data_IF_552116589585
#
_entry.id   IF_552116589585
#
_cell.length_a   1.000
_cell.length_b   1.000
_cell.length_c   1.000
_cell.angle_alpha   90.00
_cell.angle_beta   90.00
_cell.angle_gamma   90.00
#
_symmetry.space_group_name_H-M   'P 1'
#
loop_
_entity.id
_entity.type
_entity.pdbx_description
1 polymer ?
#
# COMPACT_ATOMS: atom_id res chain seq x y z
N UNK A 1 -6.12 16.74 4.71
CA UNK A 1 -6.97 15.49 4.50
C UNK A 1 -5.88 14.19 4.41
N UNK A 2 -5.58 12.81 4.98
CA UNK A 2 -5.08 11.94 4.67
C UNK A 2 -5.21 10.91 4.12
N UNK A 3 -4.56 10.16 3.48
CA UNK A 3 -5.11 8.83 2.88
C UNK A 3 -4.14 7.87 3.65
N UNK A 4 -4.34 6.17 4.36
CA UNK A 4 -3.61 6.07 4.92
C UNK A 4 -3.27 4.04 4.69
N UNK A 5 -2.35 3.64 4.40
CA UNK A 5 -2.11 2.64 4.35
C UNK A 5 -0.34 1.72 4.95
N UNK A 6 -0.61 1.74 6.54
CA UNK A 6 0.27 1.51 7.30
C UNK A 6 0.15 0.63 8.39
N UNK A 7 -0.87 -0.64 7.74
CA UNK A 7 -0.97 -1.94 8.32
C UNK A 7 -1.85 -1.53 9.83
N UNK A 8 -1.15 -1.62 11.00
CA UNK A 8 -1.43 -1.84 12.53
C UNK A 8 -1.39 -0.26 12.95
N UNK A 9 -1.09 -0.03 12.10
CA UNK A 9 -0.38 2.05 12.88
C UNK A 9 -2.18 2.87 12.16
N UNK A 10 -2.55 2.09 11.07
CA UNK A 10 -3.55 2.62 10.17
C UNK A 10 -4.78 3.09 10.93
N UNK A 11 -5.38 2.96 11.54
CA UNK A 11 -6.62 2.82 12.62
C UNK A 11 -6.28 4.12 13.21
N UNK A 12 -5.27 3.67 14.36
CA UNK A 12 -4.77 4.95 15.65
C UNK A 12 -4.76 5.69 15.15
N UNK A 13 -3.71 6.07 13.49
CA UNK A 13 -3.27 7.60 13.29
C UNK A 13 -4.55 7.48 12.34
N UNK A 14 -5.41 7.36 11.70
CA UNK A 14 -6.80 7.94 11.07
C UNK A 14 -7.49 8.53 12.59
N UNK A 15 -7.73 8.06 13.34
CA UNK A 15 -8.24 8.47 14.44
C UNK A 15 -7.72 9.84 14.85
N UNK A 16 -6.15 9.53 15.31
CA UNK A 16 -5.37 11.25 15.70
C UNK A 16 -5.53 12.13 14.78
N UNK A 17 -5.49 11.84 13.47
CA UNK A 17 -6.03 13.08 12.13
C UNK A 17 -7.15 13.43 12.39
N UNK A 18 -8.40 12.78 12.43
CA UNK A 18 -9.80 13.24 12.92
C UNK A 18 -10.03 13.88 14.19
N UNK A 19 -9.29 13.42 15.54
CA UNK A 19 -8.98 14.70 16.39
C UNK A 19 -8.20 15.77 16.09
N UNK A 20 -7.68 16.35 15.49
CA UNK A 20 -7.14 17.29 14.98
C UNK A 20 -7.78 17.65 13.90
N UNK A 21 -9.31 17.55 13.76
CA UNK A 21 -9.84 18.60 12.79
C UNK A 21 -9.87 17.82 11.24
N UNK A 22 -9.05 17.06 10.83
CA UNK A 22 -9.13 17.22 9.60
C UNK A 22 -9.11 15.36 9.12
N UNK A 23 -9.42 15.25 7.78
CA UNK A 23 -10.30 13.97 7.43
C UNK A 23 -9.47 13.01 6.83
N UNK A 24 -9.36 12.08 7.47
CA UNK A 24 -8.15 10.67 7.00
C UNK A 24 -9.49 9.46 6.24
N UNK A 25 -8.84 8.87 5.45
CA UNK A 25 -9.04 7.60 4.57
C UNK A 25 -8.24 6.74 5.00
N UNK A 26 -8.69 5.64 5.30
CA UNK A 26 -8.24 4.43 5.79
C UNK A 26 -8.38 3.63 4.31
N UNK A 27 -7.00 3.35 3.32
CA UNK A 27 -7.27 1.87 2.38
C UNK A 27 -6.28 1.00 2.51
N UNK A 28 -5.95 0.53 3.76
CA UNK A 28 -4.90 0.01 3.66
C UNK A 28 -4.24 -0.31 2.68
N UNK A 29 -3.34 -1.64 2.13
CA UNK A 29 -2.55 -2.25 1.09
C UNK A 29 -2.99 -1.71 -0.60
N UNK A 30 -3.92 -1.58 -0.68
CA UNK A 30 -4.60 -1.17 -1.89
C UNK A 30 -4.14 0.37 -2.09
N UNK A 31 -3.77 1.29 -1.48
CA UNK A 31 -3.76 2.42 -1.37
C UNK A 31 -2.31 2.89 -2.63
N UNK A 32 -1.66 1.45 -2.51
CA UNK A 32 -0.28 1.46 -3.44
C UNK A 32 -1.29 1.67 -4.64
N UNK A 33 -2.10 0.86 -5.35
CA UNK A 33 -2.53 0.70 -6.58
C UNK A 33 -3.08 2.04 -6.76
N UNK A 34 -3.45 3.02 -6.18
CA UNK A 34 -3.92 4.63 -6.56
C UNK A 34 -2.76 5.10 -7.30
N UNK A 35 -1.31 4.81 -7.06
CA UNK A 35 -0.21 5.83 -6.99
C UNK A 35 0.65 4.85 -8.50
N UNK A 36 -0.15 3.70 -8.68
CA UNK A 36 0.73 2.78 -10.03
C UNK A 36 1.62 2.28 -9.09
N UNK A 37 1.27 1.86 -8.01
CA UNK A 37 2.88 0.89 -6.95
C UNK A 37 2.07 -0.58 -7.05
N UNK A 38 2.96 -1.59 -7.62
CA UNK A 38 2.40 -2.44 -7.16
C UNK A 38 4.00 -3.27 -6.33
N UNK A 39 2.87 -4.25 -5.06
CA UNK A 39 3.66 -5.67 -4.38
C UNK A 39 3.17 -6.81 -5.21
N UNK A 40 3.77 -7.93 -4.83
CA UNK A 40 3.42 -9.46 -5.44
C UNK A 40 2.01 -9.84 -4.94
N UNK A 41 1.04 -8.89 -3.83
CA UNK A 41 0.13 -9.78 -3.70
C UNK A 41 -1.09 -9.22 -5.27
N UNK A 42 -0.75 -8.62 -5.62
CA UNK A 42 -1.58 -7.78 -6.76
C UNK A 42 -1.05 -8.69 -8.04
N UNK A 43 -0.55 -9.30 -8.06
CA UNK A 43 -0.17 -10.16 -9.76
C UNK A 43 -0.75 -11.00 -9.96
N UNK A 44 -1.58 -11.94 -9.10
CA UNK A 44 -2.25 -12.93 -9.05
C UNK A 44 -4.03 -12.40 -9.43
N UNK A 45 -4.20 -11.11 -9.22
CA UNK A 45 -5.37 -10.50 -9.30
C UNK A 45 -5.64 -9.99 -10.43
N UNK A 46 -6.68 -10.86 -11.74
CA UNK A 46 -7.29 -10.47 -13.14
C UNK A 46 -7.48 -9.29 -12.92
N UNK A 47 -8.29 -8.63 -12.04
CA UNK A 47 -8.64 -6.80 -12.22
C UNK A 47 -7.69 -6.50 -12.30
N UNK A 48 -6.68 -6.55 -11.23
CA UNK A 48 -5.96 -5.46 -10.75
C UNK A 48 -4.36 -5.45 -11.88
N UNK A 49 -4.51 -6.87 -12.33
CA UNK A 49 -3.56 -7.28 -13.57
C UNK A 49 -4.17 -6.48 -15.15
N UNK A 50 -4.99 -6.30 -15.40
CA UNK A 50 -5.71 -5.73 -16.73
C UNK A 50 -5.57 -4.54 -16.18
N UNK A 51 -5.37 -3.75 -15.31
CA UNK A 51 -4.92 -2.01 -15.09
C UNK A 51 -3.64 -1.52 -15.16
N UNK A 52 -2.49 -2.78 -15.29
CA UNK A 52 -1.37 -2.54 -14.80
C UNK A 52 -0.64 -1.88 -16.68
N UNK A 53 -0.01 -1.20 -16.39
CA UNK A 53 0.70 -0.43 -17.92
C UNK A 53 2.35 -0.14 -17.51
N UNK A 54 2.79 0.51 -18.33
CA UNK A 54 4.39 1.02 -18.03
C UNK A 54 4.10 1.84 -17.33
N UNK A 55 3.42 2.65 -16.50
CA UNK A 55 3.82 3.80 -15.80
C UNK A 55 4.13 3.44 -14.24
N UNK A 56 3.66 1.67 -14.14
CA UNK A 56 3.23 1.05 -12.81
C UNK A 56 4.70 0.88 -12.49
N UNK A 57 4.88 0.69 -11.13
CA UNK A 57 6.58 0.30 -10.61
C UNK A 57 6.23 -0.67 -9.59
N UNK A 58 7.16 -0.73 -9.48
CA UNK A 58 7.44 -1.96 -7.85
C UNK A 58 8.26 -1.07 -6.91
N UNK A 59 8.78 -1.50 -5.81
CA UNK A 59 9.81 -0.96 -4.91
C UNK A 59 10.75 -1.22 -5.36
N UNK A 60 11.50 -0.31 -5.13
CA UNK A 60 13.63 -0.62 -5.69
C UNK A 60 13.52 -1.67 -4.38
N UNK A 61 14.78 -1.85 -4.69
CA UNK A 61 15.75 -2.50 -3.73
C UNK A 61 15.68 -2.05 -2.53
N UNK A 62 16.37 -0.84 -2.70
CA UNK A 62 16.52 0.28 -1.61
C UNK A 62 15.23 0.44 -0.42
N UNK A 63 14.09 0.62 -1.30
CA UNK A 63 12.80 0.88 -0.76
C UNK A 63 12.16 -0.71 0.32
N UNK A 64 12.48 -1.78 -0.15
CA UNK A 64 11.93 -3.35 0.05
C UNK A 64 13.03 -3.82 1.04
N UNK A 65 12.78 -4.08 2.15
CA UNK A 65 13.44 -4.65 3.25
C UNK A 65 13.97 -6.10 3.01
N UNK A 66 15.24 -6.28 3.40
CA UNK A 66 15.37 -7.41 3.31
C UNK A 66 14.98 -8.57 3.98
N UNK A 67 14.17 -8.16 4.55
CA UNK A 67 13.73 -9.77 5.35
C UNK A 67 11.90 -9.61 5.17
N UNK A 68 11.97 -8.95 3.31
CA UNK A 68 10.28 -8.56 3.44
C UNK A 68 9.73 -10.39 2.94
N UNK A 69 10.62 -10.77 2.23
CA UNK A 69 10.09 -12.25 2.00
C UNK A 69 9.40 -13.21 3.35
N UNK A 70 10.13 -12.74 4.29
CA UNK A 70 9.49 -13.17 5.72
C UNK A 70 7.65 -12.69 5.74
N UNK A 71 7.70 -11.67 5.34
CA UNK A 71 6.07 -11.25 5.68
C UNK A 71 5.60 -11.39 4.41
N UNK A 72 4.89 -12.99 4.18
CA UNK A 72 3.63 -13.25 3.26
C UNK A 72 4.38 -13.44 2.06
N UNK A 73 5.86 -13.85 1.97
CA UNK A 73 6.81 -13.73 0.72
C UNK A 73 6.62 -12.50 0.15
N UNK A 74 6.87 -11.20 1.16
CA UNK A 74 7.07 -9.77 0.41
C UNK A 74 5.44 -9.43 -0.73
N UNK A 75 4.51 -10.03 -0.08
CA UNK A 75 3.18 -9.22 -0.40
C UNK A 75 3.09 -7.90 -0.56
N UNK A 76 3.47 -6.84 -0.40
CA UNK A 76 3.52 -5.14 0.30
C UNK A 76 4.53 -5.03 -0.96
N UNK A 77 5.73 -5.47 -1.67
CA UNK A 77 6.83 -5.13 -2.19
C UNK A 77 6.76 -6.25 -3.54
#
# INVERSE_FOLDING_TARGET
MALIGCGAYGLPLAAAIKRAGRQAIHLGGALQLLFGIRGRRWDDDPAIRSMVNRHWVRPTAEETPASAEFIERGCYW
#
